data_IF_902812765002
#
_entry.id   IF_902812765002
#
_cell.length_a   1.000
_cell.length_b   1.000
_cell.length_c   1.000
_cell.angle_alpha   90.00
_cell.angle_beta   90.00
_cell.angle_gamma   90.00
#
_symmetry.space_group_name_H-M   'P 1'
#
loop_
_entity.id
_entity.type
_entity.pdbx_description
1 polymer ?
#
# COMPACT_ATOMS: atom_id res chain seq x y z
N UNK A 1 -35.11 -2.37 -6.99
CA UNK A 1 -34.39 -1.88 -5.70
C UNK A 1 -33.69 -3.13 -5.16
N UNK A 2 -34.49 -4.24 -4.92
CA UNK A 2 -33.69 -5.55 -4.28
C UNK A 2 -32.48 -6.53 -5.20
N UNK A 3 -32.78 -6.18 -6.35
CA UNK A 3 -32.16 -6.87 -7.40
C UNK A 3 -30.86 -5.80 -7.18
N UNK A 4 -30.79 -4.92 -7.43
CA UNK A 4 -29.97 -3.46 -7.24
C UNK A 4 -29.18 -3.76 -5.65
N UNK A 5 -29.38 -3.61 -4.86
CA UNK A 5 -28.62 -4.04 -3.63
C UNK A 5 -27.79 -5.31 -3.66
N UNK A 6 -28.89 -6.21 -4.17
CA UNK A 6 -27.83 -7.76 -4.29
C UNK A 6 -26.64 -7.49 -5.24
N UNK A 7 -26.77 -6.73 -6.02
CA UNK A 7 -25.65 -6.76 -7.35
C UNK A 7 -24.64 -5.85 -6.38
N UNK A 8 -24.34 -5.05 -5.83
CA UNK A 8 -23.94 -4.47 -4.83
C UNK A 8 -23.26 -5.22 -3.92
N UNK A 9 -24.28 -5.89 -2.98
CA UNK A 9 -23.30 -6.55 -2.39
C UNK A 9 -22.58 -8.29 -2.72
N UNK A 10 -23.13 -8.17 -3.53
CA UNK A 10 -21.89 -9.70 -4.88
C UNK A 10 -20.85 -9.10 -5.15
N UNK A 11 -21.00 -7.89 -5.57
CA UNK A 11 -19.78 -7.18 -5.81
C UNK A 11 -18.54 -6.75 -4.82
N UNK A 12 -18.85 -6.07 -3.52
CA UNK A 12 -18.42 -5.90 -2.59
C UNK A 12 -17.45 -7.17 -2.08
N UNK A 13 -18.65 -8.31 -2.04
CA UNK A 13 -18.01 -9.53 -1.51
C UNK A 13 -16.86 -10.34 -2.48
N UNK A 14 -16.72 -9.57 -4.05
CA UNK A 14 -15.79 -10.35 -4.99
C UNK A 14 -14.83 -9.74 -5.00
N UNK A 15 -14.95 -8.17 -4.55
CA UNK A 15 -13.96 -7.53 -4.35
C UNK A 15 -12.87 -7.45 -3.77
N UNK A 16 -13.62 -7.45 -2.03
CA UNK A 16 -13.42 -8.18 -0.91
C UNK A 16 -12.31 -9.79 -1.28
N UNK A 17 -12.70 -10.83 -1.84
CA UNK A 17 -12.48 -12.28 -2.07
C UNK A 17 -11.26 -11.82 -2.44
N UNK A 18 -11.35 -10.66 -3.98
CA UNK A 18 -9.61 -10.78 -5.08
C UNK A 18 -8.98 -10.07 -3.97
N UNK A 19 -8.79 -8.77 -3.44
CA UNK A 19 -8.04 -8.13 -2.80
C UNK A 19 -7.37 -9.12 -1.64
N UNK A 20 -8.49 -9.87 -0.95
CA UNK A 20 -7.89 -10.75 -0.07
C UNK A 20 -6.61 -12.11 -0.35
N UNK A 21 -6.97 -12.40 -1.70
CA UNK A 21 -6.34 -13.60 -2.43
C UNK A 21 -4.96 -12.67 -3.04
N UNK A 22 -4.84 -11.29 -3.07
CA UNK A 22 -4.04 -10.88 -3.77
C UNK A 22 -2.78 -10.64 -2.39
N UNK A 23 -3.19 -10.35 -1.22
CA UNK A 23 -2.60 -10.61 -0.05
C UNK A 23 -2.06 -11.55 0.53
N UNK A 24 -3.21 -12.86 0.16
CA UNK A 24 -1.91 -14.37 0.40
C UNK A 24 -1.41 -14.53 -0.42
N UNK A 25 -1.41 -14.63 -1.79
CA UNK A 25 -0.46 -14.90 -2.46
C UNK A 25 0.91 -14.02 -2.08
N UNK A 26 0.97 -12.93 -1.64
CA UNK A 26 1.82 -11.93 -0.97
C UNK A 26 2.75 -12.40 0.07
N UNK A 27 1.86 -13.04 0.97
CA UNK A 27 1.95 -13.49 1.94
C UNK A 27 3.23 -14.65 1.48
N UNK A 28 2.41 -15.87 0.63
CA UNK A 28 3.00 -17.12 0.37
C UNK A 28 4.61 -16.92 -0.58
N UNK A 29 5.17 -15.28 -0.59
CA UNK A 29 6.05 -15.12 -1.49
C UNK A 29 5.57 -16.04 -3.02
N UNK A 30 4.54 -15.42 -3.49
CA UNK A 30 4.26 -16.04 -5.15
C UNK A 30 4.09 -14.51 -5.67
N UNK A 31 4.05 -13.64 -5.04
CA UNK A 31 4.20 -12.55 -6.07
C UNK A 31 5.04 -11.74 -5.27
N UNK A 32 5.97 -10.53 -5.42
CA UNK A 32 6.46 -9.78 -4.85
C UNK A 32 5.85 -7.98 -4.87
N UNK A 33 6.79 -7.37 -4.31
CA UNK A 33 5.70 -5.98 -2.99
C UNK A 33 5.14 -5.56 -4.70
N UNK A 34 5.68 -5.17 -5.51
CA UNK A 34 5.55 -3.90 -6.53
C UNK A 34 4.03 -4.87 -7.03
N UNK A 35 4.24 -5.96 -7.53
CA UNK A 35 3.15 -6.45 -7.94
C UNK A 35 1.93 -6.77 -6.94
N UNK A 36 1.89 -6.93 -5.77
CA UNK A 36 1.06 -7.17 -4.75
C UNK A 36 0.26 -5.53 -4.91
N UNK A 37 0.96 -4.74 -4.67
CA UNK A 37 0.81 -3.35 -4.83
C UNK A 37 0.24 -2.45 -5.67
N UNK A 38 0.92 -3.19 -7.25
CA UNK A 38 0.21 -2.60 -8.48
C UNK A 38 -1.55 -3.30 -8.39
N UNK A 39 -1.54 -4.58 -8.40
CA UNK A 39 -3.00 -5.44 -8.21
C UNK A 39 -3.82 -4.88 -7.14
N UNK A 40 -3.57 -4.23 -5.82
CA UNK A 40 -4.22 -3.88 -5.00
C UNK A 40 -4.63 -2.18 -5.47
N UNK A 41 -3.78 -1.63 -5.57
CA UNK A 41 -4.50 -0.49 -6.91
C UNK A 41 -5.13 -0.20 -7.52
N UNK A 42 -5.15 -1.63 -8.31
CA UNK A 42 -6.32 -1.65 -9.35
C UNK A 42 -7.65 -2.06 -8.76
N UNK A 43 -7.64 -2.97 -7.58
CA UNK A 43 -8.85 -2.99 -6.91
C UNK A 43 -9.69 -2.12 -6.59
N UNK A 44 -8.61 -0.75 -5.86
CA UNK A 44 -8.64 0.70 -5.12
C UNK A 44 -9.63 1.34 -6.43
N UNK A 45 -8.84 1.28 -7.41
CA UNK A 45 -9.43 2.32 -8.98
C UNK A 45 -10.62 1.93 -9.15
N UNK A 46 -10.83 0.38 -9.51
CA UNK A 46 -12.39 0.11 -9.59
C UNK A 46 -13.44 0.47 -8.72
N UNK A 47 -13.11 0.29 -7.22
CA UNK A 47 -13.91 0.79 -6.06
C UNK A 47 -14.12 2.17 -6.34
N UNK A 48 -12.80 3.25 -6.58
CA UNK A 48 -13.09 4.46 -6.59
C UNK A 48 -14.08 4.69 -8.22
N UNK A 49 -13.85 4.20 -9.10
CA UNK A 49 -15.21 4.55 -10.27
C UNK A 49 -16.33 4.20 -9.82
N UNK A 50 -16.58 2.70 -9.17
CA UNK A 50 -18.05 2.24 -8.35
C UNK A 50 -18.77 4.17 -7.78
N UNK A 51 -17.83 4.51 -6.94
CA UNK A 51 -17.98 5.67 -6.12
C UNK A 51 -18.20 6.52 -6.99
N UNK A 52 -18.04 7.17 -7.82
CA UNK A 52 -17.86 8.34 -8.64
C UNK A 52 -19.24 7.78 -9.80
N UNK A 53 -19.22 7.16 -9.98
CA UNK A 53 -20.65 6.33 -10.92
C UNK A 53 -21.71 6.31 -9.71
N UNK A 54 -21.77 5.86 -8.96
CA UNK A 54 -22.87 6.20 -7.56
C UNK A 54 -23.02 7.44 -7.27
N UNK A 55 -21.93 8.58 -7.42
CA UNK A 55 -22.16 9.73 -6.79
C UNK A 55 -22.87 10.58 -8.44
N UNK A 56 -23.37 10.43 -9.54
CA UNK A 56 -23.69 10.94 -10.67
C UNK A 56 -24.54 10.27 -10.88
N UNK A 57 -25.47 8.95 -10.13
CA UNK A 57 -26.87 9.07 -10.60
C UNK A 57 -27.59 9.01 -9.47
N UNK A 58 -26.99 9.98 -8.13
CA UNK A 58 -27.65 10.34 -7.04
C UNK A 58 -28.11 9.15 -6.31
N UNK A 59 -27.20 8.54 -6.21
CA UNK A 59 -27.42 7.07 -5.33
C UNK A 59 -27.56 7.66 -3.87
N UNK A 60 -27.69 6.36 -2.97
CA UNK A 60 -27.82 6.07 -1.91
C UNK A 60 -26.13 6.72 -1.05
N UNK A 61 -26.56 7.73 -0.31
CA UNK A 61 -25.43 7.95 0.59
C UNK A 61 -24.72 7.07 1.38
N UNK A 62 -25.13 6.13 1.50
CA UNK A 62 -24.98 4.78 2.64
C UNK A 62 -24.16 3.83 2.12
N UNK A 63 -24.47 4.01 0.74
CA UNK A 63 -23.30 2.46 -0.63
C UNK A 63 -22.11 3.42 -1.24
N UNK A 64 -21.88 4.63 -1.03
CA UNK A 64 -21.31 5.40 -1.38
C UNK A 64 -20.18 5.55 0.11
N UNK A 65 -20.52 5.64 1.23
CA UNK A 65 -20.17 5.33 2.60
C UNK A 65 -19.02 4.07 2.74
N UNK A 66 -20.32 3.00 2.15
CA UNK A 66 -19.88 1.48 2.53
C UNK A 66 -18.56 1.24 1.26
N UNK A 67 -18.68 1.60 0.05
CA UNK A 67 -17.79 1.58 -0.73
C UNK A 67 -16.13 2.38 -0.53
N UNK A 68 -16.14 3.91 0.17
CA UNK A 68 -15.26 4.24 0.56
C UNK A 68 -14.83 3.56 1.44
N UNK A 69 -15.52 3.18 2.70
CA UNK A 69 -15.24 2.49 3.07
C UNK A 69 -13.76 0.92 2.74
N UNK A 70 -14.76 0.58 2.00
CA UNK A 70 -14.09 -1.22 1.13
C UNK A 70 -12.67 -0.60 0.56
N UNK A 71 -13.01 0.52 -0.29
CA UNK A 71 -11.57 0.93 -0.84
C UNK A 71 -10.61 1.28 0.10
N UNK A 72 -10.40 2.18 1.29
CA UNK A 72 -9.65 2.04 2.58
C UNK A 72 -8.91 0.80 3.11
N UNK A 73 -10.23 -0.25 3.22
CA UNK A 73 -9.50 -1.21 3.72
C UNK A 73 -8.67 -2.07 2.78
N UNK A 74 -8.56 -1.92 1.59
CA UNK A 74 -7.49 -2.45 0.26
C UNK A 74 -6.33 -1.80 0.80
N UNK A 75 -6.90 -0.08 0.62
CA UNK A 75 -5.56 0.88 0.24
C UNK A 75 -4.73 0.42 1.71
N UNK A 76 -5.27 -0.40 2.85
CA UNK A 76 -4.12 0.14 4.29
C UNK A 76 -3.24 -1.17 4.15
N UNK A 77 -3.45 -2.29 4.05
CA UNK A 77 -1.79 -3.11 3.85
C UNK A 77 -0.63 -2.23 2.22
N UNK A 78 -0.99 -1.57 1.61
CA UNK A 78 -0.85 -1.41 0.50
C UNK A 78 0.58 0.03 1.20
N UNK A 79 -0.18 0.84 2.16
CA UNK A 79 0.46 2.38 2.97
C UNK A 79 0.96 1.79 3.95
N UNK A 80 0.77 0.26 4.46
CA UNK A 80 1.52 -0.72 5.61
C UNK A 80 3.39 -1.03 4.88
N UNK A 81 2.86 -1.73 3.68
CA UNK A 81 4.31 -1.97 3.07
C UNK A 81 5.05 -0.80 2.77
N UNK A 82 4.52 0.40 2.49
CA UNK A 82 5.07 1.32 1.80
C UNK A 82 6.24 2.40 2.99
N UNK A 83 5.54 2.14 3.92
CA UNK A 83 5.88 2.63 5.42
C UNK A 83 6.85 2.03 5.63
N UNK A 84 6.91 0.53 5.87
CA UNK A 84 8.08 -0.25 6.25
C UNK A 84 9.03 -0.23 5.50
N UNK A 85 9.16 0.19 3.95
CA UNK A 85 9.94 0.11 3.42
C UNK A 85 10.88 1.16 3.22
N UNK A 86 9.76 2.68 3.63
CA UNK A 86 10.51 4.07 3.99
C UNK A 86 11.33 4.09 5.67
N UNK A 87 11.10 2.93 6.42
CA UNK A 87 11.44 2.91 7.49
C UNK A 87 12.62 2.54 7.71
N UNK A 88 13.16 1.27 6.57
CA UNK A 88 14.17 0.35 6.57
C UNK A 88 15.13 0.62 6.19
N UNK A 89 14.64 1.64 4.87
CA UNK A 89 15.35 2.70 4.33
C UNK A 89 16.38 4.21 5.09
N UNK A 90 15.88 4.44 5.73
CA UNK A 90 16.09 5.09 6.84
C UNK A 90 16.80 4.95 8.10
N UNK A 91 16.79 3.66 8.24
CA UNK A 91 17.67 2.65 9.10
C UNK A 91 18.52 2.13 8.10
N UNK A 92 18.70 1.79 7.08
CA UNK A 92 20.16 1.60 6.50
C UNK A 92 20.48 2.74 6.10
N UNK A 93 19.98 4.15 5.50
CA UNK A 93 20.70 5.37 5.63
C UNK A 93 21.54 5.96 6.39
N UNK A 94 20.98 5.34 7.83
CA UNK A 94 21.41 6.33 8.82
C UNK A 94 22.49 4.95 9.48
N UNK A 95 22.77 3.68 9.16
CA UNK A 95 24.08 2.93 9.11
C UNK A 95 24.93 3.28 8.15
N UNK A 96 24.91 3.97 7.16
CA UNK A 96 25.58 4.62 6.13
C UNK A 96 26.73 5.74 6.88
N UNK A 97 25.88 6.74 7.12
CA UNK A 97 26.16 8.09 7.65
C UNK A 97 27.15 7.50 8.44
N UNK A 98 26.59 6.75 9.62
CA UNK A 98 28.23 6.39 11.12
C UNK A 98 28.79 6.12 10.23
N UNK A 99 29.08 4.85 9.67
CA UNK A 99 30.51 4.20 8.96
C UNK A 99 30.99 5.43 8.03
N UNK A 100 30.30 6.12 7.66
CA UNK A 100 31.12 7.62 6.82
C UNK A 100 31.88 8.41 7.36
N UNK A 101 31.26 8.47 8.52
CA UNK A 101 31.65 9.18 9.77
C UNK A 101 32.98 8.74 10.21
N UNK A 102 32.87 7.60 10.80
CA UNK A 102 33.95 6.89 11.43
C UNK A 102 35.52 6.49 10.25
N UNK A 103 34.87 6.41 9.40
CA UNK A 103 36.03 6.69 8.23
C UNK A 103 36.67 7.94 8.11
N UNK A 104 35.69 9.05 8.43
CA UNK A 104 36.33 10.47 7.69
C UNK A 104 37.06 10.82 9.35
N UNK A 105 36.84 10.07 10.82
CA UNK A 105 37.94 10.40 11.68
C UNK A 105 38.96 9.76 11.46
N UNK A 106 38.84 8.59 10.50
CA UNK A 106 39.96 7.98 10.65
C UNK A 106 41.00 8.58 9.85
N UNK A 107 40.54 8.80 8.71
CA UNK A 107 41.41 9.51 7.30
C UNK A 107 42.05 10.58 8.05
N UNK A 108 41.53 11.76 9.19
CA UNK A 108 41.80 12.51 9.56
C UNK A 108 43.09 12.52 10.76
N UNK A 109 42.42 10.98 11.11
CA UNK A 109 44.06 10.63 12.55
C UNK A 109 44.96 10.23 11.75
N UNK A 110 45.09 9.63 10.71
CA UNK A 110 46.22 9.05 10.58
C UNK A 110 47.09 9.85 8.92
N UNK A 111 46.27 10.82 8.79
CA UNK A 111 46.71 12.94 8.11
C UNK A 111 47.15 13.53 9.32
N UNK A 112 46.86 12.76 10.54
CA UNK A 112 47.43 13.98 11.77
C UNK A 112 49.03 13.19 12.10
N UNK A 113 48.87 11.83 12.05
CA UNK A 113 50.01 10.91 12.22
C UNK A 113 51.09 11.16 11.17
N UNK A 114 50.90 11.69 9.93
CA UNK A 114 52.05 11.61 8.74
C UNK A 114 52.73 12.58 8.69
N UNK A 115 52.08 13.50 9.28
CA UNK A 115 52.80 14.67 9.16
C UNK A 115 53.78 15.20 10.55
#
# INVERSE_FOLDING_TARGET
>A
MIHLLNTYEQLEKSIRATSNGIIEKYQDNMIDTFQCMEQLHTCCTMVGTLIDNERKSGSDKELIIRLIKLRDDISQPVMQMVYDQIQSLNTKKNKVKKEIYKLEVRKNLLSAAAG
#
